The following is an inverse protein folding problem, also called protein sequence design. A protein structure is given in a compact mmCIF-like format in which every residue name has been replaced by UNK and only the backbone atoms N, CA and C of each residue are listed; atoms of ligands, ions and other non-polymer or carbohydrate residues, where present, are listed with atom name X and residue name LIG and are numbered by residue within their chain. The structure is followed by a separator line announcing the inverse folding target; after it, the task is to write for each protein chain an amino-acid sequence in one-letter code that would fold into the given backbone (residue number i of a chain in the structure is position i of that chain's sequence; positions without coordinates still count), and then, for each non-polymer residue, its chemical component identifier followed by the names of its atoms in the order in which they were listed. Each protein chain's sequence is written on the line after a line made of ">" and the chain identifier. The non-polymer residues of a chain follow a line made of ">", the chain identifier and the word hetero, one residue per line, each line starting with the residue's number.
data_IF_851042290479
#
_entry.id   IF_851042290479
#
_cell.length_a   1.000
_cell.length_b   1.000
_cell.length_c   1.000
_cell.angle_alpha   90.00
_cell.angle_beta   90.00
_cell.angle_gamma   90.00
#
_symmetry.space_group_name_H-M   'P 1'
#
loop_
_entity.id
_entity.type
_entity.pdbx_description
1 polymer ?
#
# COMPACT_ATOMS: atom_id res chain seq x y z
N UNK A 1 -33.54 -39.09 -52.77
CA UNK A 1 -32.65 -39.09 -51.53
C UNK A 1 -31.94 -38.24 -51.15
N UNK A 2 -31.09 -37.13 -52.10
CA UNK A 2 -30.31 -36.18 -52.27
C UNK A 2 -30.64 -34.94 -51.17
N UNK A 3 -32.08 -34.53 -51.20
CA UNK A 3 -32.21 -33.32 -49.78
C UNK A 3 -32.16 -33.65 -48.85
N UNK A 4 -32.35 -34.89 -48.05
CA UNK A 4 -31.88 -35.15 -46.57
C UNK A 4 -30.36 -35.56 -46.48
N UNK A 5 -29.63 -35.90 -47.25
CA UNK A 5 -28.15 -35.93 -47.14
C UNK A 5 -27.28 -33.96 -46.63
N UNK A 6 -27.73 -33.41 -47.25
CA UNK A 6 -27.60 -31.71 -47.31
C UNK A 6 -28.31 -31.24 -46.20
N UNK A 7 -29.13 -31.65 -45.96
CA UNK A 7 -29.79 -31.20 -44.31
C UNK A 7 -29.15 -31.50 -43.17
N UNK A 8 -28.73 -32.66 -43.14
CA UNK A 8 -28.15 -33.33 -42.53
C UNK A 8 -27.03 -32.94 -41.99
N UNK A 9 -25.95 -32.57 -43.03
CA UNK A 9 -24.91 -32.41 -43.15
C UNK A 9 -24.84 -30.48 -42.61
N UNK A 10 -25.66 -29.77 -42.83
CA UNK A 10 -25.63 -28.43 -42.23
C UNK A 10 -26.20 -28.55 -41.01
N UNK A 11 -26.69 -29.40 -40.42
CA UNK A 11 -27.15 -29.69 -38.70
C UNK A 11 -26.23 -29.99 -38.27
N UNK A 12 -25.04 -30.71 -38.55
CA UNK A 12 -23.78 -31.54 -37.62
C UNK A 12 -23.18 -30.36 -38.03
N UNK A 13 -22.48 -29.46 -38.81
CA UNK A 13 -21.77 -28.14 -39.16
C UNK A 13 -22.06 -27.24 -38.29
N UNK A 14 -23.48 -27.05 -37.78
CA UNK A 14 -24.21 -25.92 -36.84
C UNK A 14 -24.05 -26.46 -35.33
N UNK A 15 -24.14 -27.95 -35.09
CA UNK A 15 -24.17 -28.77 -34.03
C UNK A 15 -22.61 -28.28 -33.59
N UNK A 16 -21.75 -28.67 -34.72
CA UNK A 16 -20.05 -28.71 -34.23
C UNK A 16 -19.58 -27.28 -33.74
N UNK A 17 -19.97 -26.34 -34.67
CA UNK A 17 -19.43 -24.86 -34.43
C UNK A 17 -19.97 -24.33 -33.31
N UNK A 18 -21.68 -24.62 -32.69
CA UNK A 18 -21.77 -24.11 -31.38
C UNK A 18 -21.19 -24.89 -30.42
N UNK A 19 -20.33 -25.88 -30.17
CA UNK A 19 -20.04 -26.85 -29.19
C UNK A 19 -18.82 -26.37 -29.10
N UNK A 20 -18.09 -25.96 -30.06
CA UNK A 20 -16.56 -25.64 -30.48
C UNK A 20 -16.67 -23.49 -29.80
N UNK A 21 -17.36 -23.06 -30.22
CA UNK A 21 -17.87 -21.54 -29.36
C UNK A 21 -18.21 -21.78 -27.83
N UNK A 22 -18.79 -22.69 -27.51
CA UNK A 22 -19.25 -23.19 -26.46
C UNK A 22 -18.10 -23.21 -24.77
N UNK A 23 -17.39 -24.24 -26.06
CA UNK A 23 -15.61 -24.69 -25.71
C UNK A 23 -14.97 -23.34 -25.54
N UNK A 24 -14.70 -22.58 -26.20
CA UNK A 24 -13.72 -21.32 -26.26
C UNK A 24 -14.35 -20.30 -24.92
N UNK A 25 -15.94 -20.28 -25.05
CA UNK A 25 -16.21 -19.61 -24.15
C UNK A 25 -16.16 -20.57 -22.17
N UNK A 26 -16.60 -21.33 -22.19
CA UNK A 26 -16.08 -21.27 -21.27
C UNK A 26 -14.21 -21.55 -21.26
N UNK A 27 -13.79 -22.00 -21.83
CA UNK A 27 -11.96 -21.82 -21.55
C UNK A 27 -11.65 -20.87 -21.19
N UNK A 28 -12.49 -19.48 -21.74
CA UNK A 28 -12.09 -18.10 -20.92
C UNK A 28 -12.52 -17.96 -20.10
N UNK A 29 -13.37 -18.82 -19.22
CA UNK A 29 -14.00 -18.47 -18.15
C UNK A 29 -12.87 -18.95 -16.84
N UNK A 30 -13.05 -19.95 -17.10
CA UNK A 30 -12.16 -20.60 -15.97
C UNK A 30 -10.78 -20.32 -15.85
N UNK A 31 -9.92 -19.28 -16.40
CA UNK A 31 -8.50 -18.88 -16.37
C UNK A 31 -8.73 -18.10 -15.22
N UNK A 32 -9.59 -17.87 -14.57
CA UNK A 32 -9.57 -16.56 -12.88
C UNK A 32 -9.79 -17.61 -11.71
N UNK A 33 -8.24 -18.38 -11.18
CA UNK A 33 -8.16 -19.14 -9.84
C UNK A 33 -9.48 -18.25 -9.13
N UNK A 34 -9.81 -18.63 -8.47
CA UNK A 34 -10.53 -18.35 -6.87
C UNK A 34 -9.50 -18.18 -5.92
N UNK A 35 -8.81 -16.78 -5.81
CA UNK A 35 -8.50 -16.05 -5.00
C UNK A 35 -7.28 -15.46 -5.42
N UNK A 36 -6.80 -15.04 -6.30
CA UNK A 36 -5.50 -14.29 -6.94
C UNK A 36 -6.49 -12.68 -6.97
N UNK A 37 -5.94 -11.92 -6.54
CA UNK A 37 -5.84 -10.47 -5.87
C UNK A 37 -5.87 -9.58 -6.52
N UNK A 38 -5.96 -8.96 -7.78
CA UNK A 38 -5.34 -7.95 -8.38
C UNK A 38 -4.70 -6.27 -7.98
N UNK A 39 -3.68 -6.35 -7.85
CA UNK A 39 -3.36 -5.09 -7.99
C UNK A 39 -3.61 -4.07 -8.42
N UNK A 40 -4.35 -2.85 -8.11
CA UNK A 40 -4.84 -1.89 -8.90
C UNK A 40 -3.39 -0.66 -8.58
N UNK A 41 -3.86 1.06 -8.96
CA UNK A 41 -2.88 1.61 -9.21
C UNK A 41 -3.31 2.47 -8.50
N UNK A 42 -2.74 3.46 -7.32
CA UNK A 42 -2.92 4.73 -6.27
C UNK A 42 -3.72 5.89 -6.91
N UNK A 43 -4.04 6.34 -6.72
CA UNK A 43 -5.63 7.13 -7.29
C UNK A 43 -5.71 8.28 -6.10
N UNK A 44 -4.62 8.81 -5.50
CA UNK A 44 -4.40 10.20 -4.47
C UNK A 44 -5.79 11.04 -4.72
N UNK A 45 -6.98 10.92 -3.82
CA UNK A 45 -7.73 11.77 -3.71
C UNK A 45 -8.00 12.44 -1.79
N UNK A 46 -8.45 13.03 -1.82
CA UNK A 46 -8.75 14.41 -1.10
C UNK A 46 -7.81 15.60 -0.55
N UNK A 47 -7.88 15.93 0.09
CA UNK A 47 -7.64 17.79 1.09
C UNK A 47 -5.62 17.23 1.16
N UNK A 48 -5.16 17.92 0.61
CA UNK A 48 -3.59 18.15 0.90
C UNK A 48 -3.34 17.80 2.46
N UNK A 49 -2.20 17.22 3.22
CA UNK A 49 -2.48 17.52 4.54
C UNK A 49 -1.06 18.67 4.43
N UNK A 50 -1.52 19.45 5.13
CA UNK A 50 -0.50 20.73 5.33
C UNK A 50 0.30 20.48 6.40
N UNK A 51 1.41 20.10 5.90
CA UNK A 51 2.76 20.21 6.98
C UNK A 51 3.22 21.53 7.47
N UNK A 52 3.72 22.01 8.31
CA UNK A 52 4.32 23.08 8.73
C UNK A 52 5.82 23.04 8.07
N UNK A 53 6.13 24.29 7.62
CA UNK A 53 7.69 24.89 7.29
C UNK A 53 8.70 24.77 8.44
N UNK A 54 9.13 23.70 8.55
CA UNK A 54 10.36 23.67 9.72
C UNK A 54 11.36 23.94 9.22
N UNK A 55 12.22 24.60 10.00
CA UNK A 55 13.88 24.91 9.83
C UNK A 55 14.70 25.36 10.75
N UNK A 56 15.94 25.10 10.69
CA UNK A 56 16.81 25.66 11.53
C UNK A 56 16.56 24.72 12.89
N UNK A 57 16.51 23.30 12.50
CA UNK A 57 16.70 22.17 13.10
C UNK A 57 15.34 22.00 14.07
N UNK A 58 14.47 22.66 13.95
CA UNK A 58 12.95 22.48 14.84
C UNK A 58 12.21 21.00 14.24
N UNK A 59 11.75 20.88 15.45
CA UNK A 59 11.10 19.24 15.42
C UNK A 59 9.29 19.67 15.99
N UNK A 60 8.76 19.22 15.34
CA UNK A 60 7.56 19.28 15.36
C UNK A 60 6.80 18.67 16.91
N UNK A 61 6.59 18.82 17.95
CA UNK A 61 6.25 17.96 19.01
C UNK A 61 5.00 16.71 18.60
N UNK A 62 4.99 15.79 18.82
CA UNK A 62 4.11 14.49 18.84
C UNK A 62 2.81 14.81 18.72
N UNK A 63 2.44 15.40 19.80
CA UNK A 63 0.66 16.17 19.90
C UNK A 63 0.49 16.83 18.82
N UNK A 64 1.16 17.53 18.35
CA UNK A 64 0.84 18.36 16.84
C UNK A 64 0.51 17.72 15.53
N UNK A 65 1.28 16.69 15.70
CA UNK A 65 1.25 15.64 14.16
C UNK A 65 -0.10 15.87 13.18
N UNK A 66 -0.08 15.82 12.45
CA UNK A 66 -1.33 15.12 11.53
C UNK A 66 -1.70 13.49 11.87
N UNK A 67 -3.48 13.86 12.00
CA UNK A 67 -3.87 12.23 12.15
C UNK A 67 -3.79 11.53 11.05
N UNK A 68 -2.47 10.52 11.25
CA UNK A 68 -2.10 9.57 10.46
C UNK A 68 -3.57 8.92 9.60
N UNK A 69 -4.35 8.67 10.03
CA UNK A 69 -5.72 8.20 9.16
C UNK A 69 -5.95 9.02 8.49
N UNK A 70 -5.71 10.72 7.98
CA UNK A 70 -5.84 11.37 7.26
C UNK A 70 -4.87 10.82 5.89
N UNK A 71 -4.31 10.37 5.57
CA UNK A 71 -3.01 9.70 4.65
C UNK A 71 -3.50 9.47 3.73
N UNK A 72 -4.64 8.45 4.06
CA UNK A 72 -5.12 7.26 3.12
C UNK A 72 -6.88 7.28 3.25
N UNK A 73 -7.38 7.08 2.71
CA UNK A 73 -9.15 6.96 2.53
C UNK A 73 -9.17 5.79 1.93
N UNK A 74 -10.51 5.33 2.61
CA UNK A 74 -11.00 4.09 1.70
C UNK A 74 -11.41 3.52 0.38
N UNK A 75 -11.67 5.01 0.06
CA UNK A 75 -11.30 5.13 -1.85
C UNK A 75 -9.99 4.54 -2.55
N UNK A 76 -8.88 4.80 -1.96
CA UNK A 76 -7.86 5.44 -2.36
C UNK A 76 -7.53 3.51 -1.79
N UNK A 77 -7.91 3.06 -0.82
CA UNK A 77 -7.74 1.58 -0.49
C UNK A 77 -8.25 0.43 -1.60
N UNK A 78 -9.31 1.02 -2.32
CA UNK A 78 -10.21 0.44 -3.19
C UNK A 78 -9.87 0.69 -4.58
N UNK A 79 -8.71 1.23 -5.18
CA UNK A 79 -8.18 1.98 -6.13
C UNK A 79 -7.11 1.31 -6.40
N UNK A 80 -6.12 0.57 -5.03
CA UNK A 80 -4.83 -0.04 -5.06
C UNK A 80 -5.71 -1.48 -4.93
N UNK A 81 -6.61 -2.20 -4.25
CA UNK A 81 -7.36 -3.32 -4.46
C UNK A 81 -9.10 -3.32 -4.63
N UNK A 82 -9.02 -3.41 -6.26
CA UNK A 82 -10.30 -4.20 -6.56
C UNK A 82 -10.72 -5.19 -5.83
N UNK A 83 -12.05 -4.70 -5.65
CA UNK A 83 -13.00 -5.43 -4.81
C UNK A 83 -12.62 -6.10 -3.33
N UNK A 84 -11.79 -4.77 -2.80
CA UNK A 84 -11.91 -4.78 -1.40
C UNK A 84 -13.03 -4.44 -0.60
N UNK A 85 -13.34 -5.30 0.40
CA UNK A 85 -14.36 -5.27 1.81
C UNK A 85 -14.07 -4.71 3.00
N UNK A 86 -14.92 -4.72 4.31
CA UNK A 86 -14.67 -4.62 5.24
C UNK A 86 -13.55 -3.76 5.63
N UNK A 87 -13.48 -2.58 5.28
CA UNK A 87 -12.61 -1.87 5.58
C UNK A 87 -12.40 -1.03 6.76
N UNK A 88 -11.62 -1.55 7.97
CA UNK A 88 -11.80 -0.80 9.39
C UNK A 88 -10.34 -0.05 9.19
N UNK A 89 -10.96 0.87 9.32
CA UNK A 89 -9.83 2.38 10.00
C UNK A 89 -9.74 2.45 11.82
N UNK A 90 -8.54 2.60 12.33
CA UNK A 90 -8.22 2.48 13.40
C UNK A 90 -6.84 3.48 13.98
N UNK A 91 -7.32 4.99 14.46
CA UNK A 91 -5.76 5.41 14.99
C UNK A 91 -5.89 5.11 16.50
N UNK A 92 -4.21 5.11 16.08
CA UNK A 92 -3.30 4.12 17.61
C UNK A 92 -2.47 5.21 17.28
N UNK A 93 -2.14 5.35 18.81
CA UNK A 93 -0.79 5.93 19.87
C UNK A 93 0.77 5.62 19.18
N UNK A 94 0.94 7.06 18.67
CA UNK A 94 2.55 6.59 18.69
C UNK A 94 3.42 7.01 19.88
N UNK A 95 4.63 6.14 20.67
CA UNK A 95 5.36 7.31 20.96
C UNK A 95 6.51 7.82 20.38
N UNK A 96 7.03 9.09 20.57
CA UNK A 96 8.03 9.42 19.83
C UNK A 96 9.44 9.03 19.98
N UNK A 97 10.06 7.68 20.50
CA UNK A 97 10.83 7.48 20.84
C UNK A 97 12.17 7.59 19.44
N UNK A 98 11.92 7.32 18.18
CA UNK A 98 12.64 7.99 16.82
C UNK A 98 12.50 9.14 16.82
N UNK A 99 12.31 9.82 17.53
CA UNK A 99 12.44 11.75 17.90
C UNK A 99 14.39 11.74 18.46
N UNK A 100 14.15 10.85 19.34
CA UNK A 100 14.72 11.14 20.78
C UNK A 100 16.13 11.00 19.53
N UNK A 101 16.26 10.41 18.68
CA UNK A 101 17.65 10.13 17.87
C UNK A 101 18.03 11.00 17.09
N UNK A 102 16.95 11.87 17.03
CA UNK A 102 16.85 13.69 16.40
C UNK A 102 17.72 14.64 17.53
N UNK A 103 16.70 14.31 18.61
CA UNK A 103 17.17 15.47 19.37
C UNK A 103 18.81 15.54 19.72
N UNK A 104 19.48 16.41 19.42
CA UNK A 104 20.76 16.65 19.98
C UNK A 104 20.24 17.51 21.57
N UNK A 105 18.89 17.78 21.61
CA UNK A 105 18.36 18.18 22.80
C UNK A 105 17.94 17.49 23.63
N UNK A 106 18.83 16.85 25.19
CA UNK A 106 18.67 16.29 26.06
C UNK A 106 16.96 16.69 26.84
N UNK A 107 16.66 17.50 26.50
CA UNK A 107 15.47 18.67 27.33
C UNK A 107 14.22 17.36 26.80
N UNK A 108 13.80 16.27 25.27
CA UNK A 108 13.16 15.85 24.69
C UNK A 108 12.79 14.56 25.41
N UNK A 109 11.53 14.55 25.78
CA UNK A 109 11.12 13.77 26.60
C UNK A 109 10.08 12.44 26.38
N UNK A 110 10.14 11.13 26.93
CA UNK A 110 9.77 10.23 26.15
C UNK A 110 8.36 10.08 26.78
N UNK A 111 7.61 11.56 27.19
CA UNK A 111 6.31 11.37 27.46
C UNK A 111 5.15 12.61 26.09
N UNK A 112 6.54 12.72 25.11
CA UNK A 112 5.91 13.09 23.99
C UNK A 112 5.25 12.03 23.38
N UNK A 113 4.15 11.80 22.64
CA UNK A 113 3.03 11.01 22.33
C UNK A 113 1.94 11.46 21.44
N UNK A 114 2.14 11.20 20.17
CA UNK A 114 1.65 11.31 19.69
C UNK A 114 -0.07 10.12 19.94
N UNK A 115 -1.29 10.78 19.57
CA UNK A 115 -2.27 9.81 20.20
C UNK A 115 -3.09 9.48 18.97
N UNK A 116 -2.60 9.85 17.49
CA UNK A 116 -2.88 9.60 16.12
C UNK A 116 -1.78 9.59 15.42
N UNK A 117 -1.00 9.22 15.71
CA UNK A 117 0.15 9.22 14.98
C UNK A 117 0.79 7.80 14.11
N UNK A 118 -0.58 6.97 14.13
CA UNK A 118 -0.41 5.76 13.30
C UNK A 118 -1.84 5.40 13.07
N UNK A 119 -1.98 5.11 11.93
CA UNK A 119 -3.20 4.41 11.52
C UNK A 119 -2.83 3.03 10.88
N UNK A 120 -3.61 2.04 11.90
CA UNK A 120 -4.14 0.78 11.13
C UNK A 120 -5.46 0.85 10.14
N UNK A 121 -5.46 -0.44 9.16
CA UNK A 121 -6.34 -0.67 8.10
C UNK A 121 -6.25 -2.19 8.17
N UNK A 122 -7.68 -2.75 8.77
CA UNK A 122 -8.08 -4.14 8.36
C UNK A 122 -8.97 -3.73 7.33
N UNK A 123 -8.61 -5.15 6.41
CA UNK A 123 -9.50 -5.48 5.22
C UNK A 123 -9.77 -6.65 4.79
N UNK A 124 -10.55 -7.25 3.87
CA UNK A 124 -10.95 -8.50 3.85
C UNK A 124 -11.19 -8.35 2.22
N UNK A 125 -9.50 -8.76 1.29
CA UNK A 125 -9.42 -9.10 -0.09
C UNK A 125 -10.12 -10.09 -0.22
N UNK A 126 -10.46 -9.74 -1.76
CA UNK A 126 -10.90 -11.05 -2.69
C UNK A 126 -10.26 -12.51 -2.17
N UNK A 127 -11.01 -14.23 -1.97
CA UNK A 127 -10.93 -15.08 -1.20
C UNK A 127 -10.25 -15.00 -0.21
N UNK A 128 -10.41 -14.04 0.65
CA UNK A 128 -9.89 -14.29 2.46
C UNK A 128 -11.80 -14.42 3.05
N UNK A 129 -11.81 -15.21 3.57
CA UNK A 129 -13.15 -16.05 4.28
C UNK A 129 -13.26 -14.43 5.55
N UNK A 130 -12.60 -13.88 6.02
CA UNK A 130 -12.35 -12.79 7.11
C UNK A 130 -11.22 -11.91 7.02
N UNK A 131 -11.27 -10.59 7.48
CA UNK A 131 -10.49 -9.63 7.72
C UNK A 131 -9.12 -9.95 8.03
N UNK A 132 -8.33 -10.84 6.96
CA UNK A 132 -7.10 -10.75 7.62
C UNK A 132 -5.48 -9.99 6.82
N UNK A 133 -5.92 -9.17 6.15
CA UNK A 133 -5.14 -8.50 5.19
C UNK A 133 -4.88 -6.88 6.18
N UNK A 134 -3.91 -6.94 6.57
CA UNK A 134 -3.71 -5.27 7.62
C UNK A 134 -2.48 -4.43 6.54
N UNK A 135 -3.07 -3.05 6.63
CA UNK A 135 -1.90 -2.07 6.19
C UNK A 135 -1.72 -1.16 6.93
N UNK A 136 -0.82 -0.53 7.34
CA UNK A 136 -0.65 0.35 8.22
C UNK A 136 0.27 1.37 7.77
N UNK A 137 0.14 2.85 8.39
CA UNK A 137 0.95 4.53 8.37
C UNK A 137 1.25 4.65 9.46
N UNK A 138 2.47 4.52 9.75
CA UNK A 138 3.32 5.45 10.72
C UNK A 138 3.97 7.01 10.72
N UNK A 139 3.77 7.70 11.52
CA UNK A 139 4.97 9.18 11.29
C UNK A 139 5.87 8.58 12.42
N UNK A 140 6.61 8.90 12.02
CA UNK A 140 8.17 8.76 12.67
C UNK A 140 8.57 9.91 13.10
N UNK A 141 8.76 10.94 12.26
CA UNK A 141 8.86 12.37 13.11
C UNK A 141 8.38 13.25 11.75
N UNK A 142 8.18 14.55 12.29
CA UNK A 142 8.20 15.09 11.80
C UNK A 142 9.12 16.78 11.79
N UNK A 143 9.80 16.88 11.00
CA UNK A 143 10.99 17.72 11.05
C UNK A 143 11.59 18.75 10.16
N UNK A 144 12.58 19.35 10.56
CA UNK A 144 13.17 20.05 9.82
C UNK A 144 13.88 19.16 8.44
N UNK A 145 13.61 19.01 7.01
CA UNK A 145 14.20 18.10 6.55
C UNK A 145 15.61 17.89 6.53
N UNK A 146 16.50 18.81 6.92
CA UNK A 146 18.09 18.69 6.95
C UNK A 146 18.07 17.48 8.37
N UNK A 147 17.24 17.88 9.27
CA UNK A 147 17.20 16.53 10.52
C UNK A 147 16.95 15.00 10.22
N UNK A 148 15.99 14.97 9.31
CA UNK A 148 15.21 13.86 8.67
C UNK A 148 16.47 13.09 8.04
N UNK A 149 16.65 14.11 7.11
CA UNK A 149 17.98 13.65 5.75
C UNK A 149 18.85 13.05 7.02
N UNK A 150 19.62 13.56 7.64
CA UNK A 150 20.89 13.41 8.53
C UNK A 150 20.80 11.87 9.37
N UNK A 151 19.61 12.00 9.70
CA UNK A 151 19.16 10.35 10.19
C UNK A 151 18.94 9.25 9.78
N UNK A 152 18.22 9.39 8.57
CA UNK A 152 17.98 8.56 7.86
C UNK A 152 18.82 8.14 6.76
N UNK A 153 19.90 9.09 6.77
CA UNK A 153 22.00 8.26 6.20
C UNK A 153 22.17 7.55 7.29
N UNK A 154 22.23 7.75 8.83
CA UNK A 154 22.78 7.03 9.45
C UNK A 154 22.55 5.75 10.16
N UNK A 155 21.18 5.86 9.93
CA UNK A 155 20.44 4.48 10.27
C UNK A 155 19.87 3.65 9.13
N UNK A 156 20.13 3.96 7.86
CA UNK A 156 20.01 2.89 6.99
C UNK A 156 20.97 3.56 5.74
N UNK A 157 22.49 3.39 6.08
CA UNK A 157 23.72 3.98 4.86
C UNK A 157 23.67 3.18 3.79
N UNK A 158 23.47 3.61 2.51
CA UNK A 158 23.76 2.64 1.56
C UNK A 158 22.40 1.66 1.12
N UNK A 159 21.92 1.21 2.35
CA UNK A 159 21.40 -0.21 1.42
C UNK A 159 19.90 0.40 0.94
N UNK A 160 19.56 -0.61 -0.52
CA UNK A 160 18.45 -0.74 -1.49
C UNK A 160 17.32 0.42 -1.35
N UNK A 161 18.09 1.62 -1.53
CA UNK A 161 17.43 3.30 -1.54
C UNK A 161 16.11 3.17 -2.74
N UNK A 162 14.95 2.97 -2.91
CA UNK A 162 14.46 3.63 -4.25
C UNK A 162 13.79 5.35 -3.98
N UNK A 163 15.44 5.67 -4.41
CA UNK A 163 15.60 7.42 -4.95
C UNK A 163 14.07 8.11 -5.24
N UNK A 164 13.27 8.54 -5.32
CA UNK A 164 12.27 9.24 -5.83
C UNK A 164 11.04 8.07 -6.32
N UNK A 165 10.50 6.95 -5.48
CA UNK A 165 10.07 5.65 -5.73
C UNK A 165 8.62 6.38 -5.17
N UNK A 166 7.84 6.78 -6.47
CA UNK A 166 6.13 6.92 -5.62
C UNK A 166 6.59 8.37 -5.39
N UNK A 167 7.02 9.83 -5.45
CA UNK A 167 6.90 10.89 -5.43
C UNK A 167 7.55 11.32 -3.51
N UNK A 168 8.30 10.17 -3.03
CA UNK A 168 9.25 10.44 -1.54
C UNK A 168 10.34 10.57 -2.02
N UNK A 169 10.85 11.77 -1.22
CA UNK A 169 12.85 12.13 -1.77
C UNK A 169 13.42 10.40 -1.42
N UNK A 170 13.46 9.70 -0.75
CA UNK A 170 13.78 8.74 -0.52
C UNK A 170 13.36 7.32 0.31
N UNK A 171 13.19 6.06 0.16
CA UNK A 171 12.68 5.09 0.80
C UNK A 171 13.66 4.14 0.81
N UNK A 172 13.51 3.15 2.28
CA UNK A 172 14.59 2.22 2.31
C UNK A 172 13.54 1.25 2.83
N UNK A 173 13.64 0.32 2.48
CA UNK A 173 12.97 -1.45 2.93
C UNK A 173 13.91 -1.24 3.89
N UNK A 174 12.79 -1.83 5.12
CA UNK A 174 12.92 -2.03 6.47
C UNK A 174 12.24 -3.28 7.21
N UNK A 175 13.31 -4.00 7.77
CA UNK A 175 12.48 -5.75 8.07
C UNK A 175 12.82 -6.68 6.71
N UNK A 176 13.22 -7.75 7.05
CA UNK A 176 13.66 -9.06 6.40
C UNK A 176 12.28 -9.54 5.78
N UNK A 177 11.61 -9.62 6.60
CA UNK A 177 10.51 -10.71 6.28
C UNK A 177 8.94 -9.78 6.42
N UNK A 178 9.02 -9.15 6.37
CA UNK A 178 7.51 -8.18 6.57
C UNK A 178 7.19 -7.37 5.70
N UNK A 179 8.41 -6.82 4.70
CA UNK A 179 8.53 -5.82 4.06
C UNK A 179 7.93 -4.39 4.43
N UNK A 180 8.48 -3.44 5.06
CA UNK A 180 8.18 -2.28 5.31
C UNK A 180 8.63 -1.33 4.88
N UNK A 181 8.44 -0.31 4.37
CA UNK A 181 9.10 0.59 3.92
C UNK A 181 9.37 2.14 4.84
N UNK A 182 10.22 2.12 5.40
CA UNK A 182 10.76 3.51 5.78
C UNK A 182 11.34 4.90 4.62
N UNK A 183 10.31 5.57 4.63
CA UNK A 183 10.18 6.60 3.34
C UNK A 183 10.47 8.34 4.33
N UNK A 184 11.07 8.87 3.55
CA UNK A 184 11.20 10.49 3.77
C UNK A 184 9.80 11.35 2.89
N UNK A 185 9.20 12.38 3.04
CA UNK A 185 8.73 13.14 2.30
C UNK A 185 8.93 15.15 2.71
N UNK A 186 9.67 15.54 2.28
CA UNK A 186 9.83 16.74 3.37
C UNK A 186 10.14 17.11 4.46
N UNK A 187 9.33 17.49 5.35
CA UNK A 187 8.97 17.38 6.53
C UNK A 187 8.98 16.36 6.89
N UNK A 188 8.37 15.13 6.70
CA UNK A 188 8.14 13.93 7.04
C UNK A 188 8.43 12.70 7.00
N UNK A 189 9.18 12.00 8.20
CA UNK A 189 9.74 10.49 7.67
C UNK A 189 8.25 9.89 8.17
N UNK A 190 8.34 9.10 7.82
CA UNK A 190 6.97 7.36 8.37
C UNK A 190 7.55 6.40 7.50
N UNK A 191 6.78 5.38 8.22
CA UNK A 191 6.78 4.07 7.78
C UNK A 191 5.28 3.41 7.24
N UNK A 192 5.54 2.75 5.91
CA UNK A 192 4.07 2.07 5.75
C UNK A 192 4.84 0.42 5.93
N UNK A 193 3.64 -0.59 6.16
CA UNK A 193 3.91 -1.67 6.13
C UNK A 193 2.17 -2.42 6.08
N UNK A 194 2.44 -3.66 6.16
CA UNK A 194 1.09 -4.67 6.48
C UNK A 194 1.56 -5.72 6.17
N UNK A 195 0.42 -6.57 6.01
CA UNK A 195 0.47 -8.12 6.08
C UNK A 195 -0.60 -8.69 5.15
N UNK A 196 -0.48 -9.82 4.43
CA UNK A 196 -1.71 -10.73 3.50
C UNK A 196 -1.21 -12.12 3.37
N UNK A 197 -2.74 -12.79 3.46
CA UNK A 197 -2.65 -14.36 3.90
C UNK A 197 -2.87 -14.47 1.68
N UNK A 198 -3.19 -13.28 1.23
CA UNK A 198 -3.95 -13.93 -0.48
C UNK A 198 -2.53 -14.35 -1.19
N UNK A 199 -2.87 -14.64 -2.26
CA UNK A 199 -2.02 -14.74 -3.66
C UNK A 199 -2.72 -13.43 -4.73
N UNK A 200 -1.51 -12.90 -5.66
CA UNK A 200 -1.22 -12.29 -6.23
C UNK A 200 -1.40 -12.35 -7.55
N UNK A 201 -2.21 -12.08 -8.57
CA UNK A 201 -2.84 -12.46 -9.61
C UNK A 201 -1.79 -12.10 -10.72
N UNK A 202 -0.95 -12.92 -11.63
CA UNK A 202 0.01 -12.79 -12.20
C UNK A 202 1.16 -12.91 -11.80
N UNK A 203 2.10 -13.12 -10.53
CA UNK A 203 2.83 -13.46 -9.90
C UNK A 203 3.16 -14.55 -9.11
N UNK A 204 4.37 -15.15 -9.71
CA UNK A 204 4.72 -16.23 -8.60
C UNK A 204 5.13 -15.76 -7.61
N UNK A 205 5.59 -14.90 -7.23
CA UNK A 205 6.35 -14.60 -5.82
C UNK A 205 5.38 -14.87 -4.76
N UNK A 206 6.23 -15.46 -3.36
CA UNK A 206 5.56 -14.98 -2.03
C UNK A 206 4.92 -14.04 -1.93
N UNK A 207 3.34 -13.72 -1.36
CA UNK A 207 2.89 -12.40 -0.94
C UNK A 207 3.38 -11.72 -0.08
N UNK A 208 4.00 -11.78 0.69
CA UNK A 208 5.17 -10.97 1.20
C UNK A 208 6.17 -9.62 0.59
N UNK A 209 6.38 -10.55 -0.72
CA UNK A 209 7.92 -10.08 -1.28
C UNK A 209 6.84 -9.06 -2.79
N UNK A 210 5.14 -9.89 -2.94
CA UNK A 210 4.70 -8.71 -3.32
C UNK A 210 3.71 -7.72 -2.66
N UNK A 211 3.75 -7.62 -1.81
CA UNK A 211 2.93 -6.72 -0.74
C UNK A 211 4.06 -5.61 -0.93
N UNK A 212 5.51 -5.95 -0.47
CA UNK A 212 6.74 -5.08 -0.72
C UNK A 212 6.69 -4.04 -1.70
N UNK A 213 7.33 -4.92 -2.57
CA UNK A 213 7.10 -4.47 -3.91
C UNK A 213 6.62 -4.02 -4.69
N UNK A 214 5.46 -4.48 -4.72
CA UNK A 214 4.04 -4.01 -5.71
C UNK A 214 2.84 -2.96 -4.84
N UNK A 215 2.84 -3.90 -4.00
CA UNK A 215 1.23 -2.78 -3.27
C UNK A 215 1.89 -1.54 -2.41
N UNK A 216 3.17 -2.11 -1.47
CA UNK A 216 3.39 -1.13 -0.20
C UNK A 216 3.83 0.70 -1.53
N UNK A 217 4.61 0.77 -2.54
CA UNK A 217 4.76 1.55 -3.25
C UNK A 217 3.66 2.54 -4.06
N UNK A 218 2.20 1.76 -4.10
CA UNK A 218 0.92 2.55 -4.52
C UNK A 218 0.34 3.16 -3.30
N UNK A 219 0.95 3.08 -1.96
CA UNK A 219 0.32 3.36 -0.83
C UNK A 219 1.53 4.67 -0.62
N UNK A 220 2.32 4.47 -1.06
CA UNK A 220 3.75 5.39 -0.75
C UNK A 220 3.30 6.60 -1.51
N UNK A 221 2.64 6.28 -2.88
CA UNK A 221 2.29 7.53 -3.96
C UNK A 221 1.14 8.04 -3.60
N UNK A 222 0.31 7.12 -3.12
CA UNK A 222 -1.10 7.88 -2.14
C UNK A 222 -0.82 9.21 -1.01
N UNK A 223 -0.06 8.62 -0.09
CA UNK A 223 0.41 9.29 1.17
C UNK A 223 1.29 10.47 0.51
N UNK A 224 2.14 10.24 -0.25
CA UNK A 224 3.16 11.49 -0.70
C UNK A 224 2.58 12.39 -1.81
N UNK A 225 1.61 12.21 -2.05
CA UNK A 225 0.90 12.84 -3.42
C UNK A 225 -0.27 13.99 -2.46
N UNK A 226 -0.23 14.36 -0.98
CA UNK A 226 -0.97 14.52 -0.17
C UNK A 226 -0.04 15.67 0.59
N UNK A 227 1.10 15.42 0.90
CA UNK A 227 2.04 16.16 1.12
C UNK A 227 2.87 17.39 0.59
N UNK A 228 2.70 18.74 0.88
CA UNK A 228 2.68 19.77 0.37
C UNK A 228 3.89 20.53 0.98
#
# INVERSE_FOLDING_TARGET
>A
MWKNRALALTLVSILLISNVVLLTILVETDALSEGDVAIGKAAPRGAPVNLPSLKGGAILAANQWPDACSFVDQEEIKAIFPGVKNIEQESRPVSALSIKDFAVDSSWKESDRSESGQCLYSMRLPGETYSATQFWFRIEAVADPKLIVGYADRVAPGTNTNQGARGADRCVITGLNEGSWSCRKGPLLFTVGGRTTVTFKGTPAPAPFVWRDDVLPEFVQTITAKIK
#
